data_IF_097403647931
#
_entry.id   IF_097403647931
#
_cell.length_a   1.000
_cell.length_b   1.000
_cell.length_c   1.000
_cell.angle_alpha   90.00
_cell.angle_beta   90.00
_cell.angle_gamma   90.00
#
_symmetry.space_group_name_H-M   'P 1'
#
loop_
_entity.id
_entity.type
_entity.pdbx_description
1 polymer ?
#
# COMPACT_ATOMS: atom_id res chain seq x y z
N UNK A 1 -81.79 -41.29 31.67
CA UNK A 1 -83.36 -41.60 31.58
C UNK A 1 -84.02 -39.90 31.89
N UNK A 2 -84.96 -39.54 31.64
CA UNK A 2 -86.28 -38.85 32.38
C UNK A 2 -85.59 -37.10 32.36
N UNK A 3 -86.05 -36.99 31.13
CA UNK A 3 -86.38 -35.32 31.15
C UNK A 3 -86.73 -34.77 32.33
N UNK A 4 -87.19 -33.13 32.27
CA UNK A 4 -88.06 -31.95 32.04
C UNK A 4 -88.56 -32.03 33.71
N UNK A 5 -88.35 -30.87 34.62
CA UNK A 5 -89.89 -29.98 33.97
C UNK A 5 -89.25 -28.27 34.49
N UNK A 6 -89.06 -27.53 33.70
CA UNK A 6 -88.92 -26.25 33.97
C UNK A 6 -89.88 -25.37 33.80
N UNK A 7 -90.28 -24.22 34.66
CA UNK A 7 -91.79 -24.22 34.74
C UNK A 7 -91.50 -22.57 35.39
N UNK A 8 -92.02 -21.59 34.57
CA UNK A 8 -91.87 -20.24 34.99
C UNK A 8 -92.52 -19.70 36.20
N UNK A 9 -92.09 -18.37 37.00
CA UNK A 9 -92.90 -17.81 37.72
C UNK A 9 -92.20 -16.74 37.55
N UNK A 10 -92.53 -15.68 37.12
CA UNK A 10 -93.13 -14.08 37.25
C UNK A 10 -93.63 -13.99 38.90
N UNK A 11 -93.68 -12.79 39.47
CA UNK A 11 -92.67 -11.85 40.08
C UNK A 11 -92.87 -11.42 41.40
N UNK A 12 -91.89 -11.26 42.36
CA UNK A 12 -91.97 -10.33 43.34
C UNK A 12 -90.80 -9.24 43.21
N UNK A 13 -91.34 -7.81 43.22
CA UNK A 13 -90.33 -6.94 43.41
C UNK A 13 -89.82 -6.51 44.65
N UNK A 14 -88.80 -6.57 45.31
CA UNK A 14 -87.77 -6.08 46.29
C UNK A 14 -87.27 -4.92 45.98
N UNK A 15 -86.90 -4.14 47.10
CA UNK A 15 -85.99 -2.62 46.43
C UNK A 15 -85.22 -2.52 46.73
N UNK A 16 -84.40 -1.73 46.05
CA UNK A 16 -82.75 -1.65 46.18
C UNK A 16 -82.50 -1.36 47.21
N UNK A 17 -81.33 -1.65 47.80
CA UNK A 17 -80.54 -1.66 49.19
C UNK A 17 -79.72 -0.48 48.64
N UNK A 18 -79.62 0.80 49.60
CA UNK A 18 -78.36 1.89 48.83
C UNK A 18 -77.10 1.97 49.41
N UNK A 19 -75.89 1.63 48.13
CA UNK A 19 -74.89 0.95 48.21
C UNK A 19 -74.31 2.80 49.40
N UNK A 20 -73.55 2.54 50.38
CA UNK A 20 -73.17 3.32 51.30
C UNK A 20 -71.72 3.68 50.66
N UNK A 21 -71.91 5.33 50.39
CA UNK A 21 -70.56 5.94 49.74
C UNK A 21 -69.46 5.85 51.27
N UNK A 22 -68.55 5.47 50.91
CA UNK A 22 -67.72 5.21 52.08
C UNK A 22 -66.88 6.45 52.05
N UNK A 23 -66.54 7.35 53.36
CA UNK A 23 -66.28 8.65 53.48
C UNK A 23 -64.38 8.43 53.93
N UNK A 24 -64.17 8.76 52.74
CA UNK A 24 -62.38 8.75 53.14
C UNK A 24 -62.01 9.50 53.82
N UNK A 25 -61.13 9.05 55.01
CA UNK A 25 -60.69 9.30 56.13
C UNK A 25 -59.75 10.92 55.70
N UNK A 26 -59.69 11.45 56.80
CA UNK A 26 -58.89 12.91 56.19
C UNK A 26 -57.03 12.55 56.23
N UNK A 27 -56.71 11.84 56.85
CA UNK A 27 -55.34 11.11 56.60
C UNK A 27 -54.95 10.44 55.26
N UNK A 28 -56.30 9.63 54.83
CA UNK A 28 -56.15 8.95 53.50
C UNK A 28 -55.62 9.89 52.13
N UNK A 29 -56.44 11.20 52.68
CA UNK A 29 -56.55 12.12 51.87
C UNK A 29 -54.64 12.92 51.69
N UNK A 30 -54.66 13.32 52.95
CA UNK A 30 -53.25 13.40 53.16
C UNK A 30 -52.20 12.52 52.62
N UNK A 31 -52.00 11.67 53.04
CA UNK A 31 -51.03 10.73 52.45
C UNK A 31 -51.43 10.65 50.94
N UNK A 32 -52.58 10.30 50.32
CA UNK A 32 -52.94 10.57 48.77
C UNK A 32 -52.28 12.13 48.01
N UNK A 33 -52.02 12.76 48.87
CA UNK A 33 -51.56 13.92 48.27
C UNK A 33 -50.35 14.49 48.60
N UNK A 34 -49.90 13.77 49.43
CA UNK A 34 -47.93 13.57 49.90
C UNK A 34 -47.87 12.56 48.57
N UNK A 35 -48.18 12.04 48.17
CA UNK A 35 -47.82 10.57 46.82
C UNK A 35 -47.89 11.33 45.70
N UNK A 36 -49.11 12.40 45.58
CA UNK A 36 -49.77 13.01 44.16
C UNK A 36 -48.26 13.94 43.73
N UNK A 37 -48.09 14.60 45.01
CA UNK A 37 -46.96 15.55 45.39
C UNK A 37 -45.43 15.15 45.28
N UNK A 38 -45.49 13.31 45.32
CA UNK A 38 -44.07 12.84 45.01
C UNK A 38 -43.98 12.39 43.98
N UNK A 39 -44.72 12.47 42.58
CA UNK A 39 -45.34 12.22 41.58
C UNK A 39 -44.94 13.23 40.78
N UNK A 40 -45.72 14.11 40.73
CA UNK A 40 -45.32 15.61 40.27
C UNK A 40 -43.91 15.93 40.13
N UNK A 41 -43.81 16.01 41.27
CA UNK A 41 -41.94 15.74 41.92
C UNK A 41 -41.12 15.22 41.36
N UNK A 42 -41.44 13.63 41.25
CA UNK A 42 -40.74 12.98 40.50
C UNK A 42 -41.21 13.45 38.51
N UNK A 43 -42.26 13.44 37.99
CA UNK A 43 -42.15 13.53 36.61
C UNK A 43 -41.48 15.04 36.36
N UNK A 44 -41.74 16.13 37.16
CA UNK A 44 -40.63 17.50 36.51
C UNK A 44 -39.29 16.67 36.65
N UNK A 45 -38.57 16.23 37.78
CA UNK A 45 -37.60 15.96 37.68
C UNK A 45 -36.87 14.92 36.56
N UNK A 46 -37.81 13.52 36.28
CA UNK A 46 -37.73 13.69 34.53
C UNK A 46 -38.06 14.22 33.64
N UNK A 47 -39.03 15.12 33.74
CA UNK A 47 -38.98 16.54 32.65
C UNK A 47 -37.83 16.71 32.74
N UNK A 48 -37.41 17.56 33.70
CA UNK A 48 -36.01 18.04 33.37
C UNK A 48 -34.88 17.74 33.07
N UNK A 49 -34.50 15.91 33.32
CA UNK A 49 -33.50 15.07 32.71
C UNK A 49 -33.91 15.03 31.04
N UNK A 50 -35.30 14.65 31.15
CA UNK A 50 -35.20 14.45 29.42
C UNK A 50 -34.95 15.23 28.39
N UNK A 51 -35.35 16.61 28.70
CA UNK A 51 -34.78 18.26 27.92
C UNK A 51 -33.67 18.62 27.97
N UNK A 52 -33.23 17.86 28.67
CA UNK A 52 -31.23 18.40 29.12
C UNK A 52 -30.85 17.30 28.92
N UNK A 53 -30.56 15.86 28.98
CA UNK A 53 -30.08 15.01 28.56
C UNK A 53 -30.35 13.94 27.76
N UNK A 54 -31.39 13.39 27.99
CA UNK A 54 -32.38 12.18 27.41
C UNK A 54 -32.19 12.29 25.82
N UNK A 55 -32.98 13.68 25.12
CA UNK A 55 -33.06 14.22 24.07
C UNK A 55 -31.90 14.37 23.44
N UNK A 56 -30.40 14.80 24.07
CA UNK A 56 -29.44 14.84 22.58
C UNK A 56 -28.62 13.49 22.86
N UNK A 57 -28.80 12.17 22.96
CA UNK A 57 -28.31 11.00 22.86
C UNK A 57 -28.67 10.01 22.06
N UNK A 58 -27.94 9.75 20.79
CA UNK A 58 -28.52 9.23 19.80
C UNK A 58 -27.89 7.68 19.85
N UNK A 59 -28.44 6.23 19.54
CA UNK A 59 -27.77 5.60 19.92
C UNK A 59 -28.12 4.27 18.91
N UNK A 60 -26.98 3.39 18.69
CA UNK A 60 -27.04 2.31 18.03
C UNK A 60 -26.25 1.14 18.31
N UNK A 61 -26.87 0.26 18.44
CA UNK A 61 -26.55 -1.39 18.58
C UNK A 61 -25.58 -1.90 17.49
N UNK A 62 -26.27 -1.47 16.14
CA UNK A 62 -25.16 -1.91 14.86
C UNK A 62 -24.11 -1.34 14.23
N UNK A 63 -23.23 -1.40 15.18
CA UNK A 63 -21.67 -0.75 14.67
C UNK A 63 -20.63 -1.72 14.77
N UNK A 64 -19.98 -1.57 13.83
CA UNK A 64 -19.40 -2.80 13.94
C UNK A 64 -16.94 -2.22 13.65
N UNK A 65 -16.54 -2.52 13.87
CA UNK A 65 -15.12 -1.77 13.96
C UNK A 65 -14.66 -2.57 12.66
N UNK A 66 -14.14 -1.40 11.88
CA UNK A 66 -13.49 -1.61 10.49
C UNK A 66 -12.14 -0.90 10.64
N UNK A 67 -11.06 -1.59 9.27
CA UNK A 67 -9.85 -1.20 9.82
C UNK A 67 -9.75 -1.43 7.84
N UNK A 68 -8.25 -0.67 7.67
CA UNK A 68 -7.73 -1.03 6.38
C UNK A 68 -7.47 -2.81 6.14
N UNK A 69 -7.62 -3.16 5.39
CA UNK A 69 -7.10 -5.06 5.09
C UNK A 69 -5.51 -4.76 3.97
N UNK A 70 -4.83 -4.36 4.55
CA UNK A 70 -3.09 -4.61 3.30
C UNK A 70 -3.52 -5.90 2.79
N UNK A 71 -3.66 -6.13 1.43
CA UNK A 71 -2.98 -7.61 1.04
C UNK A 71 -1.44 -7.46 0.76
N UNK A 72 -0.98 -8.62 1.06
CA UNK A 72 0.35 -9.03 0.56
C UNK A 72 0.48 -10.04 -0.60
N UNK A 73 0.78 -9.39 -1.54
CA UNK A 73 1.43 -10.39 -2.60
C UNK A 73 2.18 -10.07 -3.23
N UNK A 74 2.53 -10.82 -3.56
CA UNK A 74 4.37 -11.11 -4.46
C UNK A 74 4.64 -10.50 -5.74
N UNK A 75 5.23 -9.99 -6.26
CA UNK A 75 6.06 -9.52 -7.33
C UNK A 75 6.84 -10.07 -8.07
N UNK A 76 7.31 -11.27 -7.63
CA UNK A 76 8.03 -12.24 -8.44
C UNK A 76 7.33 -13.86 -8.65
N UNK A 77 7.71 -15.16 -9.46
CA UNK A 77 6.82 -15.98 -9.40
C UNK A 77 7.72 -16.87 -8.53
N UNK A 78 7.61 -17.47 -7.71
CA UNK A 78 8.33 -18.74 -7.02
C UNK A 78 7.74 -19.73 -6.42
N UNK A 79 8.41 -20.63 -5.05
CA UNK A 79 8.01 -21.79 -4.37
C UNK A 79 8.19 -21.07 -3.15
N UNK A 80 7.19 -21.21 -2.44
CA UNK A 80 7.21 -20.86 -1.13
C UNK A 80 8.35 -21.87 -0.12
N UNK A 81 9.29 -21.52 0.07
CA UNK A 81 10.26 -21.97 0.86
C UNK A 81 10.41 -22.01 2.26
N UNK A 82 10.24 -20.65 2.90
CA UNK A 82 9.67 -20.44 4.60
C UNK A 82 8.53 -19.61 4.73
N UNK A 83 7.64 -19.54 5.64
CA UNK A 83 6.49 -18.89 5.86
C UNK A 83 7.37 -18.45 7.95
N UNK A 84 7.41 -17.69 7.79
CA UNK A 84 8.00 -16.59 9.36
C UNK A 84 6.74 -16.21 10.18
N UNK A 85 5.58 -16.06 9.83
CA UNK A 85 4.54 -15.60 10.33
C UNK A 85 3.11 -16.60 10.55
N UNK A 86 2.57 -16.98 11.43
CA UNK A 86 1.05 -17.14 11.08
C UNK A 86 0.15 -15.93 11.43
N UNK A 87 -1.22 -16.36 11.10
CA UNK A 87 -2.36 -16.04 12.00
C UNK A 87 -2.34 -15.40 13.40
N UNK A 88 -2.98 -14.35 13.45
CA UNK A 88 -2.58 -13.77 14.89
C UNK A 88 -1.27 -13.38 15.08
N UNK A 89 -0.15 -13.32 14.90
CA UNK A 89 0.89 -12.91 14.88
C UNK A 89 0.68 -11.80 14.91
N UNK A 90 1.31 -10.89 15.35
CA UNK A 90 1.87 -9.16 15.66
C UNK A 90 3.07 -9.12 14.94
N UNK A 91 3.06 -8.31 13.30
CA UNK A 91 4.20 -7.74 13.14
C UNK A 91 4.64 -6.10 12.80
N UNK A 92 5.87 -6.26 12.60
CA UNK A 92 6.32 -4.71 12.19
C UNK A 92 6.25 -4.52 10.74
N UNK A 93 6.57 -3.19 10.64
CA UNK A 93 6.87 -2.30 9.27
C UNK A 93 8.35 -3.15 9.09
N UNK A 94 8.75 -3.46 7.23
CA UNK A 94 9.84 -4.17 7.36
C UNK A 94 9.93 -5.54 8.25
N UNK A 95 9.04 -6.15 8.72
CA UNK A 95 9.35 -7.19 8.94
C UNK A 95 9.41 -8.54 7.89
N UNK A 96 10.10 -9.29 7.67
CA UNK A 96 10.25 -10.72 6.94
C UNK A 96 8.50 -11.54 7.17
N UNK A 97 8.24 -11.75 6.08
CA UNK A 97 7.02 -12.61 5.59
C UNK A 97 6.88 -13.87 5.16
N UNK A 98 7.42 -13.77 4.05
CA UNK A 98 7.60 -15.53 3.18
C UNK A 98 8.78 -14.60 2.65
N UNK A 99 9.63 -15.88 2.30
CA UNK A 99 10.78 -16.39 1.83
C UNK A 99 10.35 -17.43 0.61
N UNK A 100 11.02 -16.99 -0.52
CA UNK A 100 10.72 -17.48 -1.81
C UNK A 100 12.24 -18.30 -1.91
N UNK A 101 12.20 -19.92 -2.56
CA UNK A 101 12.63 -20.61 -2.68
C UNK A 101 14.24 -19.65 -4.00
N UNK A 102 15.44 -19.10 -3.71
CA UNK A 102 16.29 -18.19 -4.22
C UNK A 102 17.33 -18.99 -5.19
N UNK A 103 16.91 -20.42 -5.00
CA UNK A 103 18.18 -21.04 -6.07
C UNK A 103 18.15 -20.26 -7.60
N UNK A 104 17.11 -20.05 -7.75
CA UNK A 104 17.30 -20.08 -9.50
C UNK A 104 17.54 -18.37 -9.20
N UNK A 105 16.92 -17.83 -8.54
CA UNK A 105 17.84 -16.13 -8.40
C UNK A 105 19.04 -15.80 -8.25
N UNK A 106 19.29 -16.91 -7.62
CA UNK A 106 21.13 -17.16 -7.25
C UNK A 106 22.40 -17.31 -8.67
N UNK A 107 21.67 -18.56 -9.11
CA UNK A 107 22.36 -18.53 -10.24
C UNK A 107 22.22 -17.50 -11.19
N UNK A 108 21.25 -16.68 -11.42
CA UNK A 108 20.51 -15.75 -12.46
C UNK A 108 21.92 -14.92 -12.09
N UNK A 109 21.80 -13.80 -10.66
CA UNK A 109 22.84 -13.26 -10.43
C UNK A 109 24.32 -13.54 -10.91
N UNK A 110 24.73 -15.03 -10.62
CA UNK A 110 26.10 -15.36 -10.79
C UNK A 110 26.43 -15.07 -12.57
N UNK A 111 25.14 -15.75 -13.16
CA UNK A 111 25.56 -15.64 -14.46
C UNK A 111 25.42 -14.34 -14.98
N UNK A 112 24.98 -13.22 -14.54
CA UNK A 112 24.53 -11.53 -14.87
C UNK A 112 26.20 -10.94 -14.48
N UNK A 113 26.62 -11.41 -13.23
CA UNK A 113 27.86 -10.91 -12.78
C UNK A 113 29.25 -11.41 -13.96
N UNK A 114 28.98 -12.87 -13.75
CA UNK A 114 30.09 -13.13 -15.06
C UNK A 114 30.18 -12.92 -16.43
N UNK A 115 29.09 -12.37 -16.69
CA UNK A 115 28.48 -11.69 -18.25
C UNK A 115 28.82 -10.16 -18.04
N UNK A 116 28.57 -9.15 -17.05
CA UNK A 116 29.28 -8.15 -16.59
C UNK A 116 31.12 -8.12 -17.01
N UNK A 117 31.64 -8.90 -16.35
CA UNK A 117 33.18 -9.17 -16.32
C UNK A 117 33.50 -9.77 -17.70
N UNK A 118 32.66 -10.14 -18.52
CA UNK A 118 33.20 -10.55 -19.27
C UNK A 118 33.25 -9.33 -20.53
N UNK A 119 32.21 -8.38 -20.19
CA UNK A 119 31.76 -7.64 -21.15
C UNK A 119 32.61 -6.41 -21.04
N UNK A 120 33.52 -6.37 -19.99
CA UNK A 120 33.99 -5.25 -19.33
C UNK A 120 35.52 -5.72 -19.92
N UNK A 121 36.04 -7.11 -19.94
CA UNK A 121 37.44 -7.74 -20.75
C UNK A 121 37.26 -7.53 -21.80
N UNK A 122 35.94 -7.77 -22.62
CA UNK A 122 35.77 -7.21 -24.03
C UNK A 122 36.04 -5.89 -24.10
N UNK A 123 35.17 -4.91 -23.81
CA UNK A 123 35.50 -3.60 -23.97
C UNK A 123 37.39 -3.38 -23.97
N UNK A 124 37.78 -3.65 -22.73
CA UNK A 124 39.19 -3.23 -22.82
C UNK A 124 39.70 -3.93 -24.00
N UNK A 125 39.55 -5.10 -24.47
CA UNK A 125 40.43 -5.22 -25.71
C UNK A 125 40.03 -4.63 -26.93
N UNK A 126 38.67 -4.09 -27.01
CA UNK A 126 38.55 -2.47 -28.00
C UNK A 126 39.15 -1.45 -27.90
N UNK A 127 39.48 -1.09 -26.52
CA UNK A 127 40.52 -0.19 -26.30
C UNK A 127 42.07 -0.32 -26.66
N UNK A 128 42.35 -1.73 -26.08
CA UNK A 128 43.47 -2.25 -26.50
C UNK A 128 44.25 -2.47 -28.02
N UNK A 129 42.89 -2.78 -29.23
CA UNK A 129 42.99 -2.98 -30.32
C UNK A 129 43.09 -1.58 -30.59
N UNK A 130 42.60 -0.34 -30.85
CA UNK A 130 42.61 1.27 -30.77
C UNK A 130 43.72 1.61 -30.68
N UNK A 131 44.57 1.36 -29.71
CA UNK A 131 46.01 1.59 -29.17
C UNK A 131 46.77 1.38 -30.12
N UNK A 132 46.90 -0.54 -30.14
CA UNK A 132 47.51 -1.01 -31.07
C UNK A 132 47.59 -0.21 -32.27
N UNK A 133 45.89 0.21 -32.76
CA UNK A 133 46.05 0.86 -34.53
C UNK A 133 46.47 2.25 -34.56
N UNK A 134 46.94 3.13 -33.20
CA UNK A 134 47.65 3.76 -33.29
C UNK A 134 49.22 3.79 -33.22
N UNK A 135 49.55 2.97 -32.22
CA UNK A 135 51.00 2.59 -32.33
C UNK A 135 51.63 2.37 -34.30
N UNK A 136 50.64 1.49 -34.49
CA UNK A 136 50.87 1.16 -36.23
C UNK A 136 50.60 2.37 -37.26
N UNK A 137 49.80 3.33 -36.63
CA UNK A 137 49.62 4.31 -37.53
C UNK A 137 50.83 5.40 -37.57
N UNK A 138 51.25 5.69 -35.84
CA UNK A 138 52.62 6.31 -35.86
C UNK A 138 53.98 5.93 -36.13
N UNK A 139 53.77 4.67 -36.76
CA UNK A 139 55.12 3.77 -37.29
C UNK A 139 54.82 4.27 -38.79
N UNK A 140 54.08 4.08 -39.67
CA UNK A 140 53.62 4.35 -40.81
C UNK A 140 53.83 5.70 -40.79
N UNK A 141 53.36 7.09 -40.03
CA UNK A 141 53.74 8.18 -40.28
C UNK A 141 55.44 8.70 -40.68
N UNK A 142 56.13 7.50 -39.65
CA UNK A 142 56.91 7.71 -39.10
C UNK A 142 58.31 7.38 -40.70
N UNK A 143 57.58 6.11 -41.05
CA UNK A 143 58.24 5.48 -42.54
C UNK A 143 58.23 6.60 -43.66
N UNK A 144 56.45 7.11 -43.63
CA UNK A 144 56.72 8.33 -44.31
C UNK A 144 57.42 9.33 -44.66
N UNK A 145 57.68 10.24 -43.44
CA UNK A 145 58.87 11.03 -42.86
C UNK A 145 60.53 10.67 -43.51
N UNK A 146 60.72 9.57 -43.36
CA UNK A 146 62.00 8.57 -43.56
C UNK A 146 62.09 8.72 -45.40
N UNK A 147 60.70 8.48 -45.74
CA UNK A 147 60.75 8.34 -47.31
C UNK A 147 60.68 9.61 -47.83
N UNK A 148 60.23 10.81 -47.12
CA UNK A 148 60.30 12.28 -47.82
C UNK A 148 61.70 12.69 -47.96
N UNK A 149 62.11 12.41 -46.55
CA UNK A 149 63.51 13.18 -46.19
C UNK A 149 64.72 12.19 -47.17
N UNK A 150 64.44 11.29 -47.50
CA UNK A 150 65.73 10.52 -48.36
C UNK A 150 64.52 10.82 -50.25
N UNK A 151 64.07 11.18 -50.05
CA UNK A 151 63.68 11.97 -51.73
C UNK A 151 63.93 12.89 -51.76
N UNK A 152 63.47 14.66 -50.80
CA UNK A 152 64.64 15.46 -50.41
C UNK A 152 66.14 15.50 -50.82
N UNK A 153 66.29 14.58 -50.09
CA UNK A 153 68.38 14.30 -50.19
C UNK A 153 68.65 14.33 -51.52
N UNK A 154 67.71 12.98 -51.96
CA UNK A 154 68.20 12.87 -53.47
C UNK A 154 67.49 13.97 -54.70
N UNK A 155 66.86 14.23 -54.65
CA UNK A 155 66.45 15.66 -55.65
C UNK A 155 67.85 16.51 -55.44
N UNK A 156 67.90 17.14 -53.94
CA UNK A 156 69.55 18.09 -53.97
C UNK A 156 70.52 17.38 -55.05
N UNK A 157 71.00 16.47 -55.19
CA UNK A 157 71.96 15.77 -55.61
C UNK A 157 72.00 15.72 -56.97
N UNK A 158 70.40 16.53 -57.86
CA UNK A 158 70.87 16.01 -59.08
C UNK A 158 71.35 16.99 -59.78
N UNK A 159 71.71 18.16 -59.43
CA UNK A 159 72.38 19.32 -59.68
C UNK A 159 74.34 18.77 -59.79
N UNK A 160 74.41 17.83 -59.30
CA UNK A 160 75.54 16.96 -58.83
C UNK A 160 76.05 16.07 -59.92
N UNK A 161 75.60 15.49 -60.87
CA UNK A 161 75.20 14.28 -61.35
C UNK A 161 75.33 13.03 -60.83
N UNK A 162 75.16 12.92 -59.06
CA UNK A 162 75.76 11.68 -58.41
C UNK A 162 74.30 10.80 -58.05
N UNK A 163 73.19 11.44 -58.77
CA UNK A 163 72.31 10.16 -58.42
C UNK A 163 71.70 10.17 -60.19
N UNK A 164 70.95 8.60 -59.95
CA UNK A 164 70.51 8.35 -61.77
C UNK A 164 68.69 9.22 -61.95
N UNK A 165 68.16 9.36 -62.54
CA UNK A 165 66.59 9.38 -62.42
C UNK A 165 65.97 8.23 -62.39
N UNK A 166 66.57 7.20 -62.82
CA UNK A 166 65.85 5.50 -62.18
C UNK A 166 65.72 5.87 -60.63
N UNK A 167 66.44 6.42 -59.69
CA UNK A 167 66.64 6.05 -58.35
C UNK A 167 65.59 7.54 -57.59
N UNK A 168 65.60 8.69 -58.58
CA UNK A 168 64.33 9.45 -58.02
C UNK A 168 63.25 8.74 -58.29
N UNK A 169 62.77 8.37 -59.50
CA UNK A 169 61.44 7.50 -59.64
C UNK A 169 61.11 6.61 -58.73
N UNK A 170 62.41 5.92 -58.14
CA UNK A 170 62.09 4.70 -56.67
C UNK A 170 61.40 5.46 -55.65
N UNK A 171 62.17 6.52 -55.21
CA UNK A 171 61.78 7.42 -54.13
C UNK A 171 61.00 7.84 -54.03
N UNK A 172 60.55 8.52 -55.37
CA UNK A 172 59.07 9.22 -55.28
C UNK A 172 57.65 7.85 -55.27
N UNK A 173 58.32 6.84 -55.44
CA UNK A 173 57.26 5.67 -55.56
C UNK A 173 56.76 5.02 -54.11
N UNK A 174 58.43 5.05 -53.32
CA UNK A 174 58.33 5.18 -52.34
C UNK A 174 57.90 5.95 -50.97
N UNK A 175 57.73 6.91 -51.56
CA UNK A 175 57.10 8.15 -50.90
C UNK A 175 55.17 7.70 -50.68
N UNK A 176 55.06 7.55 -52.25
CA UNK A 176 53.64 7.44 -52.57
C UNK A 176 53.11 5.87 -51.73
N UNK A 177 53.99 5.22 -52.20
CA UNK A 177 53.42 3.71 -51.19
C UNK A 177 53.50 4.10 -49.48
N UNK A 178 54.41 4.62 -48.74
CA UNK A 178 54.39 5.28 -47.70
C UNK A 178 53.18 6.04 -46.90
N UNK A 179 52.39 7.08 -48.07
CA UNK A 179 51.65 7.76 -48.11
C UNK A 179 50.32 6.84 -48.15
N UNK A 180 49.92 5.83 -49.04
CA UNK A 180 48.79 5.04 -48.73
C UNK A 180 48.90 4.09 -47.91
N UNK A 181 49.98 3.59 -47.04
CA UNK A 181 50.01 2.69 -45.96
C UNK A 181 49.48 3.57 -45.00
N UNK A 182 49.72 5.17 -44.83
CA UNK A 182 49.14 6.10 -43.36
C UNK A 182 47.86 6.27 -43.56
N UNK A 183 47.32 6.33 -44.92
CA UNK A 183 45.99 6.47 -45.49
C UNK A 183 45.23 5.25 -44.62
N UNK A 184 45.50 4.06 -45.15
CA UNK A 184 44.98 2.41 -44.48
C UNK A 184 44.95 2.49 -43.22
N UNK A 185 46.35 2.95 -42.62
CA UNK A 185 46.43 2.89 -41.19
C UNK A 185 45.57 3.86 -40.08
N UNK A 186 44.88 5.27 -40.85
CA UNK A 186 44.53 5.84 -40.67
C UNK A 186 43.11 5.66 -40.45
N UNK A 187 42.20 4.73 -42.01
CA UNK A 187 40.47 4.19 -41.23
C UNK A 187 41.00 3.27 -40.20
N UNK A 188 41.91 2.81 -40.31
CA UNK A 188 42.10 1.28 -39.41
C UNK A 188 41.51 2.03 -38.45
N UNK A 189 42.38 2.83 -37.91
CA UNK A 189 42.23 3.60 -36.80
C UNK A 189 41.03 4.14 -36.38
N UNK A 190 40.31 4.35 -37.69
CA UNK A 190 39.05 5.82 -37.69
C UNK A 190 38.14 4.25 -37.33
N UNK A 191 38.08 3.43 -37.75
CA UNK A 191 37.28 2.16 -37.53
C UNK A 191 37.03 1.75 -36.04
N UNK A 192 38.68 1.84 -35.16
CA UNK A 192 38.59 1.56 -34.04
C UNK A 192 38.10 2.71 -33.02
N UNK A 193 38.36 3.82 -33.41
CA UNK A 193 37.84 4.99 -32.91
C UNK A 193 36.15 5.01 -32.51
N UNK A 194 35.32 4.71 -33.89
CA UNK A 194 34.23 5.04 -33.80
C UNK A 194 33.26 4.02 -32.95
N UNK A 195 34.06 2.80 -32.59
CA UNK A 195 33.76 1.69 -31.77
C UNK A 195 34.01 2.12 -30.04
N UNK A 196 34.50 3.13 -29.56
CA UNK A 196 35.04 3.53 -28.35
C UNK A 196 34.81 5.13 -28.20
N UNK A 197 34.79 5.99 -29.47
CA UNK A 197 34.71 7.46 -29.20
C UNK A 197 33.35 7.91 -27.95
N UNK A 198 34.10 8.88 -27.36
CA UNK A 198 32.84 9.98 -26.15
C UNK A 198 32.52 8.44 -24.93
N UNK A 199 33.38 7.61 -24.77
CA UNK A 199 33.06 6.46 -23.87
C UNK A 199 35.01 6.29 -22.72
N UNK A 200 34.13 5.78 -21.61
CA UNK A 200 35.71 4.64 -21.46
C UNK A 200 35.10 3.42 -21.18
N UNK A 201 36.15 2.52 -20.57
CA UNK A 201 35.72 1.18 -20.35
C UNK A 201 34.82 0.82 -19.44
N UNK A 202 34.36 1.53 -18.44
CA UNK A 202 33.16 1.73 -17.22
C UNK A 202 31.49 1.99 -17.90
N UNK A 203 31.93 3.26 -18.73
CA UNK A 203 30.67 3.80 -19.44
C UNK A 203 30.53 3.42 -20.37
N UNK A 204 31.05 2.24 -21.09
CA UNK A 204 30.74 2.42 -22.45
C UNK A 204 29.20 1.24 -22.64
N UNK A 205 28.50 1.73 -23.63
CA UNK A 205 26.61 0.94 -23.80
C UNK A 205 27.13 -0.27 -23.07
N UNK A 206 27.86 -1.57 -23.98
CA UNK A 206 27.90 -2.69 -23.51
C UNK A 206 27.66 -2.78 -22.40
N UNK A 207 28.49 -2.67 -21.47
CA UNK A 207 29.02 -2.51 -19.88
C UNK A 207 28.08 -1.90 -19.17
N UNK A 208 27.04 -0.99 -19.68
CA UNK A 208 26.00 -0.18 -18.65
C UNK A 208 25.11 -1.25 -19.00
N UNK A 209 24.77 -2.04 -20.57
CA UNK A 209 23.76 -2.35 -20.63
C UNK A 209 23.95 -3.86 -19.50
N UNK A 210 25.17 -4.59 -19.55
CA UNK A 210 25.58 -5.54 -18.68
C UNK A 210 25.09 -5.44 -17.36
N UNK A 211 25.06 -4.04 -16.90
CA UNK A 211 25.17 -3.91 -15.72
C UNK A 211 23.77 -3.39 -15.19
N UNK A 212 22.60 -2.72 -16.20
CA UNK A 212 21.58 -3.07 -15.62
C UNK A 212 20.66 -4.13 -15.92
N UNK A 213 21.64 -5.28 -16.71
CA UNK A 213 20.69 -6.37 -16.39
C UNK A 213 21.39 -7.27 -15.09
N UNK A 214 22.30 -6.74 -14.86
CA UNK A 214 23.31 -7.53 -13.57
C UNK A 214 21.78 -6.71 -12.43
N UNK A 215 21.66 -4.90 -12.45
CA UNK A 215 20.62 -4.70 -11.46
C UNK A 215 19.36 -4.77 -11.43
N UNK A 216 19.12 -5.89 -12.51
CA UNK A 216 17.28 -5.74 -12.79
C UNK A 216 17.40 -7.70 -12.07
N UNK A 217 18.17 -8.23 -11.87
CA UNK A 217 18.45 -9.65 -11.59
C UNK A 217 18.48 -9.58 -10.04
N UNK A 218 18.88 -8.62 -9.53
CA UNK A 218 19.14 -8.73 -8.18
C UNK A 218 17.96 -7.78 -7.24
N UNK A 219 17.31 -7.09 -8.61
CA UNK A 219 16.05 -6.44 -7.42
C UNK A 219 15.07 -7.40 -7.89
N UNK A 220 14.74 -8.47 -8.99
CA UNK A 220 14.45 -9.49 -8.59
C UNK A 220 14.71 -10.79 -7.68
N UNK A 221 15.59 -11.15 -6.90
CA UNK A 221 16.40 -12.14 -6.21
C UNK A 221 15.67 -11.27 -4.43
N UNK A 222 15.29 -10.25 -4.70
CA UNK A 222 15.61 -9.27 -3.43
C UNK A 222 13.79 -9.06 -3.09
N UNK A 223 13.29 -9.20 -3.95
CA UNK A 223 11.44 -9.57 -4.30
C UNK A 223 11.50 -11.17 -3.99
N UNK A 224 12.03 -11.88 -3.59
CA UNK A 224 11.76 -13.17 -3.74
C UNK A 224 11.59 -13.42 -1.85
N UNK A 225 11.87 -12.13 -1.02
CA UNK A 225 11.58 -11.94 0.38
C UNK A 225 10.40 -11.08 0.94
N UNK A 226 8.99 -11.80 0.57
CA UNK A 226 8.28 -10.16 1.40
C UNK A 226 8.26 -10.27 2.33
N UNK A 227 8.24 -8.61 2.64
CA UNK A 227 8.67 -8.12 3.90
C UNK A 227 6.84 -7.74 3.84
N UNK A 228 6.72 -7.07 5.27
CA UNK A 228 5.46 -6.27 5.73
C UNK A 228 5.30 -5.05 5.33
N UNK A 229 4.57 -4.76 4.61
CA UNK A 229 4.34 -2.72 4.34
C UNK A 229 3.89 -1.94 5.30
N UNK A 230 3.49 -2.48 6.42
CA UNK A 230 3.00 -1.81 7.67
C UNK A 230 3.06 -2.89 8.57
N UNK A 231 3.36 -2.22 9.85
CA UNK A 231 3.10 -3.03 11.10
C UNK A 231 1.35 -3.01 11.21
N UNK A 232 1.18 -4.32 12.13
CA UNK A 232 -0.29 -4.84 12.38
C UNK A 232 -0.09 -6.02 12.58
N UNK A 233 -1.62 -7.23 12.88
CA UNK A 233 -1.62 -8.10 13.44
C UNK A 233 -2.13 -8.96 11.82
N UNK A 234 -1.72 -10.28 11.68
CA UNK A 234 -1.58 -11.58 10.28
C UNK A 234 -3.35 -11.80 10.61
N UNK A 235 -4.15 -10.69 9.74
CA UNK A 235 -5.63 -11.96 9.74
C UNK A 235 -5.95 -12.82 8.75
N UNK A 236 -5.19 -12.87 8.18
CA UNK A 236 -5.31 -14.70 6.90
C UNK A 236 -4.00 -14.88 6.55
N UNK A 237 -3.27 -15.96 6.41
CA UNK A 237 -2.99 -16.63 5.59
C UNK A 237 -3.37 -17.65 4.43
N UNK A 238 -3.08 -16.99 3.20
CA UNK A 238 -3.32 -18.34 2.18
C UNK A 238 -2.67 -19.36 1.59
N UNK A 239 -1.48 -19.25 2.03
CA UNK A 239 -0.33 -19.05 1.47
C UNK A 239 0.41 -20.56 2.42
N UNK A 240 0.51 -22.04 1.66
CA UNK A 240 1.92 -23.26 2.33
C UNK A 240 3.10 -23.22 1.85
N UNK A 241 3.98 -23.37 2.64
CA UNK A 241 5.46 -24.14 2.22
C UNK A 241 4.96 -24.98 1.03
N UNK A 242 5.59 -24.33 -0.09
CA UNK A 242 6.00 -25.92 -0.92
C UNK A 242 5.27 -25.29 -2.03
N UNK A 243 4.30 -24.10 -1.49
CA UNK A 243 3.08 -23.69 -2.77
C UNK A 243 4.31 -23.16 -3.84
N UNK A 244 3.58 -23.17 -4.94
CA UNK A 244 3.92 -22.25 -5.99
C UNK A 244 3.32 -20.96 -6.18
N UNK A 245 3.34 -19.68 -6.28
CA UNK A 245 2.94 -18.55 -6.20
C UNK A 245 3.26 -17.83 -7.86
N UNK A 246 2.00 -17.24 -7.91
CA UNK A 246 2.66 -16.02 -9.08
C UNK A 246 2.16 -14.67 -8.82
N UNK A 247 3.07 -13.69 -9.41
CA UNK A 247 2.56 -12.19 -9.07
C UNK A 247 0.86 -11.78 -8.81
N UNK A 248 0.73 -11.16 -8.09
CA UNK A 248 -0.72 -10.78 -7.97
C UNK A 248 -1.35 -11.15 -6.92
N UNK A 249 -1.42 -12.65 -6.98
CA UNK A 249 -2.03 -13.69 -6.06
C UNK A 249 -2.11 -12.81 -4.56
N UNK A 250 -2.99 -12.75 -3.70
CA UNK A 250 -2.99 -12.31 -2.11
C UNK A 250 -2.85 -13.47 -1.75
N UNK A 251 -1.16 -13.51 -0.45
CA UNK A 251 -0.91 -14.44 0.19
C UNK A 251 -1.36 -14.45 1.77
N UNK A 252 -1.18 -12.82 1.82
CA UNK A 252 -1.56 -12.55 3.41
C UNK A 252 -2.20 -11.19 3.47
N UNK A 253 -3.05 -11.00 4.55
CA UNK A 253 -3.49 -10.15 5.02
C UNK A 253 -3.12 -9.37 6.53
N UNK A 254 -2.90 -8.03 6.27
CA UNK A 254 -2.42 -7.11 7.35
C UNK A 254 -3.31 -6.09 7.98
N UNK A 255 -3.65 -6.13 9.16
CA UNK A 255 -4.63 -5.33 9.71
C UNK A 255 -4.15 -4.28 10.99
N UNK A 256 -3.33 -2.89 10.36
CA UNK A 256 -3.04 -2.26 11.50
C UNK A 256 -4.25 -1.83 12.45
N UNK A 257 -4.01 -2.52 13.62
CA UNK A 257 -4.97 -2.60 14.72
C UNK A 257 -4.80 -0.88 15.26
N UNK A 258 -4.14 -0.26 15.19
CA UNK A 258 -3.62 1.58 15.58
C UNK A 258 -4.39 2.00 15.01
N UNK A 259 -5.13 1.91 13.92
CA UNK A 259 -5.76 2.44 13.06
C UNK A 259 -7.10 2.19 12.20
N UNK A 260 -8.15 1.63 13.15
CA UNK A 260 -9.27 1.17 13.18
C UNK A 260 -10.36 2.10 13.47
N UNK A 261 -11.18 2.04 12.92
CA UNK A 261 -12.67 3.42 13.19
C UNK A 261 -13.66 1.79 13.06
N UNK A 262 -15.04 2.89 13.82
CA UNK A 262 -16.13 2.10 13.74
C UNK A 262 -17.08 2.94 13.08
N UNK A 263 -18.09 2.18 12.37
CA UNK A 263 -19.04 2.10 11.11
C UNK A 263 -20.31 2.17 11.65
N UNK A 264 -21.01 2.61 12.24
CA UNK A 264 -21.98 2.50 13.27
C UNK A 264 -23.50 3.27 12.15
N UNK A 265 -24.39 2.32 12.62
CA UNK A 265 -25.60 2.47 11.26
C UNK A 265 -26.58 2.93 12.02
N UNK A 266 -26.98 4.50 11.89
CA UNK A 266 -27.79 5.21 12.76
C UNK A 266 -29.12 5.48 11.27
N UNK A 267 -30.46 4.97 12.40
CA UNK A 267 -31.64 5.26 11.24
C UNK A 267 -30.99 6.79 10.91
N UNK A 268 -31.88 7.05 9.30
CA UNK A 268 -31.70 8.00 8.74
C UNK A 268 -32.47 9.37 9.59
N UNK A 269 -33.57 8.87 10.22
CA UNK A 269 -33.98 10.06 11.45
C UNK A 269 -32.99 10.47 12.23
N UNK A 270 -32.30 9.63 12.81
CA UNK A 270 -31.50 10.21 13.90
C UNK A 270 -30.45 11.29 13.54
N UNK A 271 -30.08 11.08 11.87
CA UNK A 271 -28.58 11.67 11.05
C UNK A 271 -29.17 13.72 11.12
N UNK A 272 -30.90 14.09 11.44
CA UNK A 272 -30.91 14.99 10.96
C UNK A 272 -29.76 16.26 11.69
N UNK A 273 -29.88 15.81 13.29
CA UNK A 273 -28.84 16.92 13.48
C UNK A 273 -27.18 16.56 14.29
N UNK A 274 -27.30 15.43 13.79
CA UNK A 274 -26.04 14.73 13.87
C UNK A 274 -24.77 15.77 13.09
N UNK A 275 -23.73 15.97 13.81
CA UNK A 275 -22.84 16.83 13.08
C UNK A 275 -21.56 16.14 13.26
N UNK A 276 -20.45 16.65 12.01
CA UNK A 276 -19.09 16.04 12.50
C UNK A 276 -18.18 16.72 13.90
N UNK A 277 -17.65 16.02 14.03
CA UNK A 277 -16.73 16.35 15.41
C UNK A 277 -17.36 16.13 16.37
N UNK A 278 -18.74 15.67 16.71
CA UNK A 278 -19.44 15.63 18.39
C UNK A 278 -18.74 14.36 18.66
N UNK A 279 -18.15 14.18 20.21
CA UNK A 279 -18.22 13.16 21.01
C UNK A 279 -18.85 11.67 21.00
N UNK A 280 -18.43 10.52 20.73
CA UNK A 280 -18.68 9.44 20.55
C UNK A 280 -18.98 8.27 21.83
N UNK A 281 -19.29 7.92 22.46
CA UNK A 281 -18.73 6.81 23.60
C UNK A 281 -19.62 5.46 23.31
N UNK A 282 -18.16 4.44 22.87
CA UNK A 282 -18.28 3.64 22.03
C UNK A 282 -18.20 2.29 23.18
N UNK A 283 -18.83 1.61 23.57
CA UNK A 283 -18.56 0.21 24.08
C UNK A 283 -18.28 -1.16 23.07
N UNK A 284 -17.73 -1.76 23.11
CA UNK A 284 -17.35 -3.19 22.75
C UNK A 284 -17.83 -4.44 23.64
N UNK A 285 -18.58 -5.21 22.84
CA UNK A 285 -19.57 -6.58 23.62
C UNK A 285 -18.24 -7.22 23.90
N UNK A 286 -17.03 -7.64 23.21
CA UNK A 286 -16.06 -8.39 23.63
C UNK A 286 -15.33 -8.05 25.50
N UNK A 287 -15.33 -6.59 25.07
CA UNK A 287 -14.94 -5.93 26.62
C UNK A 287 -15.69 -5.68 27.82
N UNK A 288 -17.21 -6.17 27.73
CA UNK A 288 -18.22 -5.37 28.08
C UNK A 288 -18.60 -3.53 28.61
N UNK A 289 -19.16 -3.27 29.31
CA UNK A 289 -19.44 -2.08 30.38
C UNK A 289 -17.83 -1.71 31.03
N UNK A 290 -17.04 -2.38 30.99
CA UNK A 290 -15.65 -1.51 31.79
C UNK A 290 -14.99 -0.61 30.80
N UNK A 291 -15.07 -1.08 29.58
CA UNK A 291 -13.72 -0.57 28.85
C UNK A 291 -14.97 0.09 27.83
N UNK A 292 -14.62 2.05 27.87
CA UNK A 292 -15.51 2.56 27.19
C UNK A 292 -14.59 3.62 26.09
N UNK A 293 -14.73 3.14 25.12
CA UNK A 293 -13.99 4.00 23.77
C UNK A 293 -14.57 5.31 23.70
N UNK A 294 -13.79 6.25 23.51
CA UNK A 294 -13.93 7.37 23.21
C UNK A 294 -13.73 7.96 21.95
N UNK A 295 -14.24 7.94 21.15
CA UNK A 295 -14.39 8.42 19.36
C UNK A 295 -15.17 10.18 19.02
N UNK A 296 -14.65 10.02 17.88
CA UNK A 296 -15.85 11.74 17.26
C UNK A 296 -15.94 10.89 15.90
N UNK A 297 -17.23 11.80 15.59
CA UNK A 297 -17.80 11.39 13.94
C UNK A 297 -17.01 12.36 13.47
N UNK A 298 -16.30 11.47 12.10
CA UNK A 298 -15.47 12.17 10.84
C UNK A 298 -16.55 12.40 9.75
N UNK A 299 -17.60 11.53 9.23
CA UNK A 299 -17.95 11.46 8.48
C UNK A 299 -19.68 10.31 8.10
N UNK A 300 -20.10 10.43 7.18
CA UNK A 300 -21.14 9.35 6.67
C UNK A 300 -20.72 9.07 5.41
N UNK A 301 -20.80 7.58 5.41
CA UNK A 301 -21.02 7.00 3.91
C UNK A 301 -21.62 7.14 2.78
N UNK A 302 -20.89 7.33 1.39
CA UNK A 302 -21.92 7.69 0.56
C UNK A 302 -23.27 7.25 -0.01
N UNK A 303 -23.63 5.95 0.86
CA UNK A 303 -24.89 5.59 0.42
C UNK A 303 -25.39 4.75 1.65
N UNK A 304 -26.45 3.76 1.73
CA UNK A 304 -26.40 2.88 2.68
C UNK A 304 -25.96 1.28 2.06
N UNK A 305 -25.71 0.49 3.59
CA UNK A 305 -25.20 -1.13 2.99
C UNK A 305 -25.80 -1.62 1.92
N UNK A 306 -27.78 -1.51 2.10
CA UNK A 306 -28.33 -2.48 0.79
C UNK A 306 -28.48 -1.48 -0.30
N UNK A 307 -27.90 -0.49 -0.68
CA UNK A 307 -27.20 0.28 -1.96
C UNK A 307 -25.97 -0.50 -2.37
N UNK A 308 -24.75 -0.63 -1.73
CA UNK A 308 -23.78 -1.58 -1.83
C UNK A 308 -23.47 -3.04 -2.01
N UNK A 309 -24.84 -3.58 -1.85
CA UNK A 309 -24.83 -4.89 -1.57
C UNK A 309 -25.24 -5.47 -2.98
N UNK A 310 -24.31 -7.03 -3.46
CA UNK A 310 -24.42 -7.16 -3.94
C UNK A 310 -25.58 -7.87 -4.69
N UNK A 311 -26.79 -8.15 -4.24
CA UNK A 311 -27.88 -8.43 -4.80
C UNK A 311 -28.70 -7.62 -3.26
N UNK A 312 -29.19 -6.37 -3.93
CA UNK A 312 -30.15 -5.43 -3.12
C UNK A 312 -31.39 -5.91 -2.67
N UNK A 313 -32.40 -5.78 -1.82
CA UNK A 313 -33.68 -6.09 -1.16
C UNK A 313 -34.36 -5.37 -2.25
N UNK A 314 -35.17 -6.19 -3.17
CA UNK A 314 -35.93 -5.32 -4.29
C UNK A 314 -37.87 -5.67 -3.57
N UNK A 315 -38.42 -4.79 -3.64
CA UNK A 315 -39.94 -4.96 -3.04
C UNK A 315 -40.57 -5.87 -4.46
N UNK A 316 -40.70 -7.22 -4.30
CA UNK A 316 -40.86 -7.97 -5.44
C UNK A 316 -42.28 -7.49 -5.95
N UNK A 317 -43.75 -7.30 -4.69
CA UNK A 317 -44.81 -7.33 -4.56
C UNK A 317 -45.42 -5.82 -4.66
N UNK A 318 -46.31 -5.45 -5.54
CA UNK A 318 -46.88 -4.07 -5.41
C UNK A 318 -47.41 -3.49 -4.37
N UNK A 319 -46.77 -3.54 -3.10
CA UNK A 319 -47.41 -2.77 -2.27
C UNK A 319 -46.35 -2.25 -1.53
N UNK A 320 -46.25 -0.74 -1.54
CA UNK A 320 -45.14 0.01 -1.49
C UNK A 320 -44.81 0.26 0.14
N UNK A 321 -44.15 -0.33 1.44
CA UNK A 321 -43.77 0.04 2.51
C UNK A 321 -42.59 1.14 2.55
N UNK A 322 -42.37 2.00 2.90
CA UNK A 322 -41.29 2.94 3.40
C UNK A 322 -40.43 2.28 4.53
N UNK A 323 -39.17 1.75 4.17
CA UNK A 323 -38.71 1.25 4.90
C UNK A 323 -37.13 2.03 5.95
N UNK A 324 -37.55 2.46 6.99
CA UNK A 324 -36.34 3.39 7.15
C UNK A 324 -35.02 2.74 7.07
N UNK A 325 -33.99 3.17 6.35
CA UNK A 325 -33.12 3.01 5.80
C UNK A 325 -31.60 3.11 6.84
N UNK A 326 -30.72 2.42 7.41
CA UNK A 326 -29.78 2.58 7.62
C UNK A 326 -28.33 3.42 7.23
N UNK A 327 -27.68 4.27 7.84
CA UNK A 327 -26.77 4.82 7.16
C UNK A 327 -25.59 4.60 7.92
N UNK A 328 -23.76 4.26 7.79
CA UNK A 328 -23.32 4.24 8.03
C UNK A 328 -22.16 5.69 8.58
N UNK A 329 -22.41 5.65 10.16
CA UNK A 329 -21.85 7.16 10.26
C UNK A 329 -20.22 6.39 10.63
N UNK A 330 -19.00 6.99 10.15
CA UNK A 330 -17.71 6.62 10.74
C UNK A 330 -17.12 7.51 11.87
N UNK A 331 -17.17 6.51 12.55
CA UNK A 331 -16.57 7.52 13.83
C UNK A 331 -14.90 7.23 14.07
N UNK A 332 -14.00 8.18 14.16
CA UNK A 332 -12.64 7.93 14.94
C UNK A 332 -12.17 7.85 16.11
N UNK A 333 -11.46 6.87 16.51
CA UNK A 333 -11.19 5.91 18.02
C UNK A 333 -10.24 7.02 18.41
N UNK A 334 -9.71 7.21 19.85
CA UNK A 334 -8.76 7.89 20.06
C UNK A 334 -7.58 6.56 20.30
N UNK A 335 -6.23 6.53 19.54
CA UNK A 335 -5.22 5.50 19.17
C UNK A 335 -4.64 5.14 20.72
N UNK A 336 -5.08 5.93 21.91
CA UNK A 336 -3.97 5.72 23.28
C UNK A 336 -5.34 4.65 24.08
N UNK A 337 -6.39 4.53 23.33
CA UNK A 337 -7.36 3.67 24.35
C UNK A 337 -7.74 1.40 22.87
N UNK A 338 -7.01 2.32 22.17
CA UNK A 338 -6.75 1.17 21.15
C UNK A 338 -5.57 0.41 21.12
N UNK A 339 -4.64 1.24 22.07
CA UNK A 339 -3.34 0.47 22.26
C UNK A 339 -3.52 -0.29 23.39
N UNK A 340 -4.30 0.10 24.58
CA UNK A 340 -4.57 -0.52 25.96
C UNK A 340 -5.48 -1.50 25.51
N UNK A 341 -6.50 -1.98 24.60
CA UNK A 341 -7.32 -2.63 24.92
C UNK A 341 -7.69 -2.90 22.88
N UNK A 342 -6.86 -3.65 22.11
CA UNK A 342 -7.61 -3.22 20.45
C UNK A 342 -8.11 -3.87 20.36
N UNK A 343 -8.84 -3.53 19.45
CA UNK A 343 -9.78 -4.18 18.35
C UNK A 343 -9.58 -4.62 17.71
N UNK A 344 -10.41 -5.24 17.14
CA UNK A 344 -10.39 -6.20 16.12
C UNK A 344 -11.92 -6.44 15.37
N UNK A 345 -11.13 -6.14 13.80
CA UNK A 345 -11.92 -5.41 12.27
C UNK A 345 -13.42 -7.06 12.94
N UNK A 346 -14.87 -6.35 12.48
CA UNK A 346 -15.64 -7.06 12.47
C UNK A 346 -16.34 -7.64 13.70
N UNK A 347 -15.70 -7.20 14.92
CA UNK A 347 -16.44 -6.67 16.39
C UNK A 347 -17.63 -5.94 16.65
N UNK A 348 -18.96 -6.14 17.27
CA UNK A 348 -19.71 -5.30 17.20
C UNK A 348 -19.63 -4.37 18.15
N UNK A 349 -20.16 -3.09 18.22
CA UNK A 349 -20.24 -2.25 19.39
C UNK A 349 -21.26 -1.59 19.36
N UNK A 350 -21.63 -1.20 20.73
CA UNK A 350 -22.91 0.08 20.77
C UNK A 350 -22.11 1.30 20.86
N UNK A 351 -22.86 2.33 20.05
CA UNK A 351 -22.20 3.37 19.85
C UNK A 351 -23.36 4.50 20.35
N UNK A 352 -23.02 5.52 20.74
CA UNK A 352 -23.76 6.48 21.21
C UNK A 352 -23.12 8.00 21.32
N UNK A 353 -24.16 8.42 20.53
CA UNK A 353 -23.35 10.13 20.21
C UNK A 353 -24.18 11.40 20.93
N UNK A 354 -23.13 11.77 21.55
CA UNK A 354 -24.03 12.92 22.23
C UNK A 354 -24.28 14.24 21.34
N UNK A 355 -25.12 14.81 21.41
CA UNK A 355 -25.98 15.89 19.96
C UNK A 355 -26.26 17.25 20.82
N UNK A 356 -25.70 17.20 22.03
CA UNK A 356 -25.52 18.63 22.47
C UNK A 356 -25.08 19.82 21.53
N UNK A 357 -23.93 19.57 20.85
CA UNK A 357 -22.89 21.16 19.88
C UNK A 357 -23.55 20.14 18.72
N UNK A 358 -24.40 21.02 18.02
CA UNK A 358 -24.81 21.19 17.19
C UNK A 358 -24.37 22.23 16.11
N UNK A 359 -23.01 22.71 16.29
CA UNK A 359 -22.13 24.21 15.62
C UNK A 359 -21.94 23.75 14.42
N UNK A 360 -21.64 22.49 14.37
CA UNK A 360 -20.36 21.99 13.34
C UNK A 360 -21.00 21.68 12.05
N UNK A 361 -20.42 21.76 10.91
CA UNK A 361 -20.93 21.05 9.11
C UNK A 361 -21.92 19.62 9.59
N UNK A 362 -22.92 19.41 8.92
CA UNK A 362 -23.73 18.43 8.99
C UNK A 362 -22.76 17.13 8.80
N UNK A 363 -23.32 16.27 9.17
CA UNK A 363 -22.46 14.95 9.04
C UNK A 363 -22.34 14.27 7.65
N UNK A 364 -23.58 15.08 6.43
CA UNK A 364 -23.17 14.72 5.45
C UNK A 364 -22.66 15.55 4.75
N UNK A 365 -22.04 16.47 5.15
CA UNK A 365 -20.95 17.31 4.58
C UNK A 365 -19.77 16.94 4.26
N UNK A 366 -19.43 16.19 3.04
CA UNK A 366 -18.33 15.39 2.67
C UNK A 366 -17.07 16.21 3.86
N UNK A 367 -16.80 15.36 4.57
CA UNK A 367 -15.07 15.73 5.60
C UNK A 367 -14.06 15.02 5.17
N UNK A 368 -12.75 16.13 5.26
CA UNK A 368 -11.68 15.71 4.84
C UNK A 368 -11.04 15.32 5.41
N UNK A 369 -10.90 14.31 5.49
CA UNK A 369 -9.11 13.75 6.53
C UNK A 369 -8.76 12.48 5.53
N UNK A 370 -7.22 12.58 5.07
CA UNK A 370 -6.32 12.13 4.10
C UNK A 370 -5.11 11.70 5.35
N UNK A 371 -5.80 10.44 5.81
CA UNK A 371 -3.85 9.88 6.79
C UNK A 371 -3.63 9.04 5.57
N UNK A 372 -2.72 9.59 4.79
CA UNK A 372 -1.49 9.21 3.88
C UNK A 372 -1.37 7.86 4.45
N UNK A 373 -1.31 6.57 3.83
CA UNK A 373 -1.12 5.10 4.12
C UNK A 373 -0.03 5.06 3.23
N UNK A 374 1.28 5.56 3.71
CA UNK A 374 2.07 5.26 3.06
C UNK A 374 2.64 3.91 3.02
N UNK A 375 3.09 2.95 2.39
CA UNK A 375 3.56 2.22 2.47
C UNK A 375 5.25 1.75 2.76
N UNK A 376 5.94 1.27 3.76
CA UNK A 376 7.34 1.50 3.89
C UNK A 376 7.83 0.41 2.65
N UNK A 377 8.67 1.57 1.60
CA UNK A 377 9.55 1.37 0.74
C UNK A 377 10.70 1.11 0.81
N UNK A 378 11.23 1.58 2.21
CA UNK A 378 12.39 1.35 2.30
C UNK A 378 13.82 0.57 1.98
N UNK A 379 13.30 -0.68 1.82
CA UNK A 379 13.82 -1.85 1.57
C UNK A 379 14.05 -1.85 0.15
N UNK A 380 13.22 -1.01 -0.93
CA UNK A 380 13.75 -0.95 -2.08
C UNK A 380 14.59 -0.59 -2.78
N UNK A 381 14.97 0.87 -1.74
CA UNK A 381 16.34 2.19 -1.64
C UNK A 381 17.76 1.26 -1.17
N UNK A 382 17.38 0.62 -0.33
CA UNK A 382 18.94 -0.23 0.64
C UNK A 382 19.01 -1.21 -0.80
N UNK A 383 18.32 -1.76 -1.19
CA UNK A 383 18.95 -2.84 -2.20
C UNK A 383 19.20 -2.06 -3.25
N UNK A 384 18.87 -1.64 -3.77
CA UNK A 384 19.33 -0.72 -5.21
C UNK A 384 20.69 0.04 -4.54
N UNK A 385 21.00 0.51 -4.03
CA UNK A 385 22.16 1.19 -3.42
C UNK A 385 23.24 -0.38 -3.14
N UNK A 386 23.01 -1.21 -2.71
CA UNK A 386 23.89 -2.39 -2.29
C UNK A 386 23.73 -2.99 -4.24
N UNK A 387 23.24 -3.12 -4.96
CA UNK A 387 23.26 -3.63 -5.84
C UNK A 387 24.44 -2.49 -6.69
N UNK A 388 24.25 -1.39 -7.08
CA UNK A 388 25.50 -0.38 -7.51
C UNK A 388 26.59 -0.45 -7.01
N UNK A 389 26.59 -0.53 -5.64
CA UNK A 389 28.34 -0.86 -5.09
C UNK A 389 28.79 -2.19 -5.74
N UNK A 390 27.63 -3.45 -5.88
CA UNK A 390 28.58 -4.82 -6.42
C UNK A 390 28.59 -4.71 -8.14
N UNK A 391 27.89 -3.79 -8.33
CA UNK A 391 28.65 -3.83 -9.85
C UNK A 391 29.28 -3.03 -10.41
N UNK A 392 29.75 -1.64 -9.23
CA UNK A 392 31.50 -0.92 -9.37
C UNK A 392 32.04 -1.33 -8.81
N UNK A 393 32.28 -2.85 -8.47
CA UNK A 393 32.79 -3.58 -7.69
C UNK A 393 33.53 -4.33 -8.67
N UNK A 394 32.24 -5.04 -9.16
CA UNK A 394 33.38 -5.79 -10.41
C UNK A 394 33.46 -5.13 -11.87
N UNK A 395 33.03 -4.07 -11.97
CA UNK A 395 33.93 -2.93 -13.05
C UNK A 395 34.97 -2.69 -12.32
N UNK A 396 35.15 -2.05 -11.59
CA UNK A 396 36.60 -2.05 -11.18
C UNK A 396 37.62 -2.87 -10.87
N UNK A 397 37.32 -4.10 -10.60
CA UNK A 397 37.79 -5.30 -10.92
C UNK A 397 38.44 -5.93 -11.83
N UNK A 398 37.75 -5.59 -12.87
CA UNK A 398 37.88 -6.01 -14.26
C UNK A 398 38.53 -4.98 -14.67
N UNK A 399 38.87 -3.65 -14.42
CA UNK A 399 39.79 -2.74 -15.43
C UNK A 399 41.22 -2.84 -15.00
N UNK A 400 41.33 -3.49 -14.48
CA UNK A 400 42.94 -3.91 -13.93
C UNK A 400 43.78 -4.18 -14.67
#
# INVERSE_FOLDING_TARGET
MATMTNAAANTHASAPTPIKSASGSPQRKKILLTIAALFILAGIAYGVYWTVVARFSEETENAYVQGNVIQVTPQVTGTVAKIHVDDTDVVKAGQRLISLDMADADVAVAQAEAQLAQTVREVRTLYASQAQAGANLALRETELVRAQDDLSRRKTLIGSGAVSGEEIRHAEIAVTAAKAAVAAATEQLASGRALTEGTTVARHPNVQRAAARLQEVILTQSRSTLYAPVGGEIAKRSVQVGQRINPGAPLMAIVPLDQVWVDANFKESQLRDMRIGQPVTLVSDLYGSKVEYHGKVIGLAAGTGSAFALLPAQNATGNWIKVVQRVPVRIALNPKQLAEHPLRVGLSMTARVDMHDQTGAPVGAGGSHAATLAAHSAAADENDAKAKMRIDAIIAANLK
#
